data_IF_031477640047
#
_entry.id   IF_031477640047
#
_cell.length_a   1.000
_cell.length_b   1.000
_cell.length_c   1.000
_cell.angle_alpha   90.00
_cell.angle_beta   90.00
_cell.angle_gamma   90.00
#
_symmetry.space_group_name_H-M   'P 1'
#
loop_
_entity.id
_entity.type
_entity.pdbx_description
1 polymer ?
#
# COMPACT_ATOMS: atom_id res chain seq x y z
N UNK A 1 -16.69 -18.88 11.72
CA UNK A 1 -15.53 -19.85 10.76
C UNK A 1 -14.95 -18.63 10.13
N UNK A 2 -13.57 -19.17 10.39
CA UNK A 2 -12.41 -17.37 10.02
C UNK A 2 -13.20 -17.60 8.47
N UNK A 3 -13.22 -16.15 8.12
CA UNK A 3 -13.45 -16.11 6.26
C UNK A 3 -11.98 -16.37 5.55
N UNK A 4 -12.18 -16.85 4.84
CA UNK A 4 -10.27 -17.22 4.23
C UNK A 4 -10.12 -15.53 2.95
N UNK A 5 -10.75 -14.51 3.63
CA UNK A 5 -10.96 -13.36 3.01
C UNK A 5 -9.62 -12.73 3.28
N UNK A 6 -8.58 -12.39 2.36
CA UNK A 6 -7.59 -11.38 2.40
C UNK A 6 -7.86 -10.71 1.62
N UNK A 7 -7.61 -9.27 2.20
CA UNK A 7 -7.74 -8.02 1.59
C UNK A 7 -6.93 -7.52 1.17
N UNK A 8 -6.05 -6.96 -0.04
CA UNK A 8 -4.59 -5.84 0.28
C UNK A 8 -5.00 -4.78 -0.25
N UNK A 9 -4.36 -4.18 0.55
CA UNK A 9 -4.97 -2.43 0.22
C UNK A 9 -3.91 -1.35 -0.20
N UNK A 10 -3.65 -0.97 -1.20
CA UNK A 10 -2.37 0.06 -1.74
C UNK A 10 -3.07 1.69 -1.62
N UNK A 11 -2.50 2.16 -0.95
CA UNK A 11 -2.80 3.54 -0.67
C UNK A 11 -2.02 4.40 -1.26
N UNK A 12 -2.62 5.45 -2.27
CA UNK A 12 -1.30 6.39 -2.70
C UNK A 12 -0.71 7.05 -1.30
N UNK A 13 0.62 7.29 -1.41
CA UNK A 13 2.06 8.07 -0.53
C UNK A 13 1.61 9.51 -0.12
N UNK A 14 0.02 9.89 0.13
CA UNK A 14 -0.59 10.87 0.41
C UNK A 14 -1.19 11.10 1.68
N UNK A 15 -1.31 11.51 2.99
CA UNK A 15 -1.72 11.29 4.03
C UNK A 15 -3.27 11.28 4.16
N UNK A 16 -3.80 12.15 2.71
CA UNK A 16 -5.38 12.69 2.58
C UNK A 16 -6.17 11.19 1.96
N UNK A 17 -5.42 10.03 1.52
CA UNK A 17 -5.42 8.81 0.60
C UNK A 17 -5.08 7.64 2.25
N UNK A 18 -3.64 7.61 2.59
CA UNK A 18 -3.34 6.78 3.26
C UNK A 18 -3.94 6.64 5.02
N UNK A 19 -4.59 7.78 5.40
CA UNK A 19 -4.83 7.78 6.54
C UNK A 19 -6.57 7.37 6.20
N UNK A 20 -7.29 7.30 5.69
CA UNK A 20 -8.59 6.98 5.92
C UNK A 20 -8.48 5.50 5.29
N UNK A 21 -7.54 4.76 4.07
CA UNK A 21 -7.46 3.58 3.93
C UNK A 21 -7.07 2.81 5.20
N UNK A 22 -6.43 3.44 6.02
CA UNK A 22 -5.89 2.41 7.23
C UNK A 22 -7.05 2.47 8.34
N UNK A 23 -8.21 3.51 8.32
CA UNK A 23 -9.41 3.32 9.06
C UNK A 23 -10.18 2.43 8.29
N UNK A 24 -10.42 2.57 7.25
CA UNK A 24 -11.14 0.94 6.04
C UNK A 24 -10.76 -0.12 6.50
N UNK A 25 -8.99 -0.66 6.48
CA UNK A 25 -8.64 -1.63 6.66
C UNK A 25 -8.90 -2.36 8.02
N UNK A 26 -9.08 -0.64 9.17
CA UNK A 26 -9.83 -1.26 10.53
C UNK A 26 -11.47 -2.09 10.52
N UNK A 27 -12.03 -1.51 9.87
CA UNK A 27 -13.48 -1.68 9.41
C UNK A 27 -13.57 -3.08 9.06
N UNK A 28 -12.68 -3.33 7.33
CA UNK A 28 -12.81 -4.59 7.20
C UNK A 28 -12.07 -5.59 7.99
N UNK A 29 -11.27 -5.40 8.67
CA UNK A 29 -10.66 -6.54 9.64
C UNK A 29 -11.47 -6.75 10.62
N UNK A 30 -12.90 -5.98 11.15
CA UNK A 30 -13.92 -5.99 11.64
C UNK A 30 -14.78 -7.78 11.71
N UNK A 31 -14.66 -7.61 10.51
CA UNK A 31 -15.49 -8.50 9.53
C UNK A 31 -15.07 -10.11 9.18
N UNK A 32 -13.89 -9.71 10.01
CA UNK A 32 -12.74 -11.45 10.17
C UNK A 32 -12.29 -11.56 8.89
N UNK A 33 -12.44 -10.84 7.95
CA UNK A 33 -10.76 -10.60 6.87
C UNK A 33 -9.42 -10.51 7.25
N UNK A 34 -8.50 -10.62 7.05
CA UNK A 34 -7.10 -10.13 6.77
C UNK A 34 -7.05 -9.06 5.92
N UNK A 35 -6.12 -8.56 6.45
CA UNK A 35 -5.72 -7.30 5.48
C UNK A 35 -4.66 -6.95 5.46
N UNK A 36 -3.72 -6.80 4.51
CA UNK A 36 -2.57 -6.35 4.17
C UNK A 36 -2.20 -4.86 3.71
N UNK A 37 -1.90 -3.85 4.42
CA UNK A 37 -1.93 -2.72 3.82
C UNK A 37 -0.36 -2.66 3.39
N UNK A 38 -0.04 -2.07 1.83
CA UNK A 38 1.47 -1.75 1.06
C UNK A 38 1.68 -0.08 1.70
N UNK A 39 3.05 -0.05 2.01
CA UNK A 39 3.33 1.38 2.44
C UNK A 39 4.29 1.43 1.97
N UNK A 40 5.58 2.31 1.90
CA UNK A 40 7.26 2.28 1.80
C UNK A 40 7.43 2.68 3.35
N UNK A 41 9.13 2.37 3.15
CA UNK A 41 9.91 3.03 4.06
C UNK A 41 9.45 4.20 4.98
N UNK A 42 9.37 5.59 4.62
CA UNK A 42 9.54 6.49 4.70
C UNK A 42 8.23 7.04 5.19
N UNK A 43 6.97 6.66 4.47
CA UNK A 43 5.70 6.40 5.04
C UNK A 43 5.52 5.85 6.14
N UNK A 44 6.36 4.90 6.14
CA UNK A 44 5.98 3.74 7.34
C UNK A 44 6.72 4.65 8.66
N UNK A 45 7.47 5.09 8.51
CA UNK A 45 7.75 6.02 9.40
C UNK A 45 7.26 6.89 9.68
N UNK A 46 6.91 7.91 8.91
CA UNK A 46 6.19 9.01 9.30
C UNK A 46 4.55 8.86 10.05
N UNK A 47 4.10 7.48 9.65
CA UNK A 47 2.43 7.31 9.78
C UNK A 47 2.68 6.34 11.23
N UNK A 48 4.13 6.08 11.88
CA UNK A 48 3.98 4.76 12.79
C UNK A 48 3.10 4.96 13.91
N UNK A 49 2.68 6.13 13.97
CA UNK A 49 1.80 5.58 14.93
C UNK A 49 0.24 5.55 14.97
N UNK A 50 -0.23 5.82 13.96
CA UNK A 50 -1.14 5.19 13.13
C UNK A 50 -0.91 4.11 12.73
N UNK A 51 -0.31 3.14 12.17
CA UNK A 51 -0.24 1.97 11.43
C UNK A 51 0.12 1.62 13.36
N UNK A 52 0.91 1.51 14.16
CA UNK A 52 0.59 0.87 15.36
C UNK A 52 -0.79 0.58 15.87
N UNK A 53 -1.03 1.89 15.75
CA UNK A 53 -2.67 1.74 16.57
C UNK A 53 -3.32 1.34 15.37
N UNK A 54 -3.67 0.95 14.63
CA UNK A 54 -4.32 -0.25 13.76
C UNK A 54 -4.21 -1.49 13.88
N UNK A 55 -2.24 -2.03 13.89
CA UNK A 55 -2.29 -3.36 14.24
C UNK A 55 -2.49 -3.76 15.42
N UNK A 56 -2.30 -3.14 16.59
CA UNK A 56 -2.45 -3.05 18.12
C UNK A 56 -3.71 -3.08 18.17
N UNK A 57 -4.40 -2.74 17.27
CA UNK A 57 -6.32 -3.36 17.63
C UNK A 57 -6.36 -4.45 17.73
N UNK A 58 -6.22 -5.58 17.82
CA UNK A 58 -6.72 -7.11 17.85
C UNK A 58 -7.44 -7.61 16.28
N UNK A 59 -7.24 -7.00 15.65
CA UNK A 59 -7.50 -7.59 14.47
C UNK A 59 -6.37 -7.81 13.25
N UNK A 60 -6.78 -9.41 12.78
CA UNK A 60 -5.16 -9.41 12.00
C UNK A 60 -4.92 -8.95 10.01
N UNK A 61 -4.62 -7.19 11.03
CA UNK A 61 -4.11 -6.44 9.75
C UNK A 61 -2.65 -6.33 9.99
N UNK A 62 -1.95 -6.72 8.74
CA UNK A 62 -0.24 -6.38 8.19
C UNK A 62 0.32 -5.46 7.78
N UNK A 63 1.40 -5.19 7.77
CA UNK A 63 1.74 -3.88 7.10
C UNK A 63 3.43 -4.70 6.15
N UNK A 64 2.91 -4.54 4.57
CA UNK A 64 3.88 -4.90 3.65
C UNK A 64 4.85 -3.62 3.37
N UNK A 65 5.80 -3.59 3.61
CA UNK A 65 6.83 -2.73 3.08
C UNK A 65 7.16 -3.12 1.34
N UNK A 66 7.36 -2.13 0.65
CA UNK A 66 7.85 -1.72 -0.21
C UNK A 66 8.89 -0.65 -0.69
N UNK A 67 9.89 -0.99 -1.20
CA UNK A 67 11.20 -0.07 -1.17
C UNK A 67 10.66 0.58 -2.82
N UNK A 68 10.88 2.33 -2.29
CA UNK A 68 10.18 3.03 -3.03
C UNK A 68 11.53 3.53 -3.90
N UNK A 69 11.54 3.89 -5.27
CA UNK A 69 12.76 3.77 -6.26
C UNK A 69 12.94 5.86 -6.20
N UNK A 70 13.07 6.30 -4.74
CA UNK A 70 13.48 7.49 -5.34
C UNK A 70 14.25 7.95 -6.37
N UNK A 71 15.63 8.08 -5.87
CA UNK A 71 16.44 8.28 -6.57
C UNK A 71 16.96 7.88 -7.74
N UNK A 72 16.50 6.65 -8.47
CA UNK A 72 16.01 6.04 -9.86
C UNK A 72 15.39 6.78 -10.91
N UNK A 73 14.20 7.37 -10.17
CA UNK A 73 13.21 8.61 -10.65
C UNK A 73 13.40 9.97 -11.05
N UNK A 74 14.90 10.20 -10.02
CA UNK A 74 15.20 11.84 -9.85
C UNK A 74 14.68 12.76 -9.02
N UNK A 75 14.09 11.67 -7.98
CA UNK A 75 13.75 12.16 -6.74
C UNK A 75 14.37 11.72 -5.80
N UNK A 76 14.76 12.91 -4.60
CA UNK A 76 15.54 13.17 -3.35
C UNK A 76 15.22 12.01 -2.52
N UNK A 77 16.24 11.12 -2.10
CA UNK A 77 15.89 10.30 -1.33
C UNK A 77 14.84 10.83 -0.14
N UNK A 78 14.53 9.44 0.59
CA UNK A 78 13.30 9.97 1.34
C UNK A 78 11.95 10.67 0.93
N UNK A 79 12.28 10.92 -0.81
CA UNK A 79 10.98 11.65 -1.31
C UNK A 79 9.92 10.37 -1.76
N UNK A 80 9.10 10.22 -0.79
CA UNK A 80 8.17 8.81 -1.27
C UNK A 80 6.63 9.65 -0.93
N UNK A 81 6.59 10.60 -0.28
CA UNK A 81 5.35 11.17 -0.39
C UNK A 81 4.89 12.51 -1.11
N UNK A 82 3.75 12.49 -1.35
CA UNK A 82 3.38 13.58 -2.63
C UNK A 82 3.54 15.06 -1.72
N UNK A 83 3.74 14.94 -0.89
CA UNK A 83 3.94 16.25 0.46
C UNK A 83 5.11 16.39 0.18
N UNK A 84 6.32 15.47 0.12
CA UNK A 84 7.67 15.51 -0.34
C UNK A 84 8.01 16.32 -0.98
N UNK A 85 7.56 15.96 -2.48
CA UNK A 85 8.02 16.77 -3.39
C UNK A 85 8.04 18.35 -3.21
N UNK A 86 9.45 18.63 -4.23
CA UNK A 86 9.89 20.43 -3.86
C UNK A 86 9.06 20.88 -4.25
N UNK A 87 8.67 20.18 -5.77
CA UNK A 87 7.84 21.18 -6.73
C UNK A 87 6.48 19.83 -7.87
N UNK A 88 5.23 20.79 -7.98
CA UNK A 88 4.14 19.70 -8.76
C UNK A 88 4.99 19.26 -10.29
N UNK A 89 6.16 20.40 -10.47
CA UNK A 89 6.95 19.40 -11.97
C UNK A 89 7.76 18.14 -11.71
N UNK A 90 7.78 17.68 -10.76
CA UNK A 90 8.36 16.24 -10.17
C UNK A 90 6.95 15.27 -9.97
N UNK A 91 5.93 15.53 -10.15
CA UNK A 91 4.90 14.51 -9.63
C UNK A 91 4.39 13.46 -11.02
N UNK A 92 5.03 13.53 -12.47
CA UNK A 92 5.34 12.63 -13.48
C UNK A 92 6.55 11.98 -12.85
N UNK A 93 7.79 11.96 -12.11
CA UNK A 93 8.72 11.37 -11.45
C UNK A 93 8.33 10.43 -10.35
N UNK A 94 7.39 10.97 -9.46
CA UNK A 94 6.61 10.17 -8.75
C UNK A 94 5.97 9.07 -9.35
N UNK A 95 5.05 9.25 -9.95
CA UNK A 95 4.11 8.39 -10.48
C UNK A 95 5.08 7.32 -10.89
N UNK A 96 5.88 7.49 -11.74
CA UNK A 96 6.52 6.73 -12.49
C UNK A 96 7.49 5.91 -11.53
N UNK A 97 8.07 5.74 -10.80
CA UNK A 97 8.44 5.66 -9.34
C UNK A 97 7.79 4.69 -8.64
N UNK A 98 6.49 5.42 -8.54
CA UNK A 98 5.32 4.02 -8.03
C UNK A 98 4.72 2.95 -8.90
N UNK A 99 5.26 3.21 -10.11
CA UNK A 99 5.08 1.89 -10.96
C UNK A 99 5.94 0.85 -10.97
N UNK A 100 7.05 1.15 -10.49
CA UNK A 100 8.12 0.26 -9.94
C UNK A 100 8.11 -0.65 -9.09
N UNK A 101 6.66 -0.13 -7.74
CA UNK A 101 6.21 -0.80 -6.93
C UNK A 101 5.60 -2.53 -7.59
N UNK A 102 4.88 -2.29 -8.75
CA UNK A 102 4.42 -3.13 -9.62
C UNK A 102 5.23 -4.75 -8.81
N UNK A 103 6.22 -4.95 -9.60
CA UNK A 103 7.04 -6.23 -9.65
C UNK A 103 7.72 -6.97 -7.88
N UNK A 104 8.10 -5.54 -7.31
CA UNK A 104 8.14 -6.46 -5.78
C UNK A 104 6.97 -7.24 -5.34
N UNK A 105 5.31 -6.29 -5.21
CA UNK A 105 4.44 -6.60 -4.82
C UNK A 105 3.91 -7.76 -5.49
N UNK A 106 3.88 -8.13 -7.20
CA UNK A 106 3.76 -9.15 -7.75
C UNK A 106 4.73 -10.37 -6.90
N UNK A 107 6.05 -10.19 -6.68
CA UNK A 107 6.92 -11.42 -6.23
C UNK A 107 6.56 -11.66 -5.29
N UNK A 108 6.32 -11.01 -4.50
CA UNK A 108 5.95 -11.72 -2.62
C UNK A 108 4.26 -11.36 -2.43
N UNK A 109 3.47 -11.42 -3.71
CA UNK A 109 1.87 -11.59 -3.90
C UNK A 109 1.54 -13.26 -3.30
N UNK A 110 2.25 -14.14 -3.55
CA UNK A 110 2.02 -15.56 -3.35
C UNK A 110 2.50 -15.95 -2.17
N UNK A 111 3.51 -15.09 -1.36
CA UNK A 111 3.81 -15.51 -0.07
C UNK A 111 2.83 -14.78 0.82
N UNK A 112 2.20 -14.09 0.53
CA UNK A 112 1.31 -13.71 1.78
C UNK A 112 0.14 -14.87 2.06
N UNK A 113 0.15 -15.11 3.61
CA UNK A 113 -1.01 -16.10 3.60
C UNK A 113 -2.19 -15.58 4.81
N UNK A 114 -3.58 -15.91 4.39
CA UNK A 114 -4.16 -16.60 3.24
C UNK A 114 -3.29 -15.45 1.77
N UNK A 115 -3.66 -16.32 0.85
CA UNK A 115 -3.45 -15.66 -0.45
C UNK A 115 -4.57 -14.66 -0.32
N UNK A 116 -4.13 -13.17 -1.31
CA UNK A 116 -4.93 -12.19 -1.48
C UNK A 116 -5.89 -12.28 -2.21
N UNK A 117 -7.12 -12.11 -1.79
CA UNK A 117 -8.55 -12.63 -3.04
C UNK A 117 -9.26 -11.47 -3.39
N UNK A 118 -8.63 -10.13 -2.64
CA UNK A 118 -9.30 -8.84 -3.24
C UNK A 118 -8.32 -7.61 -3.24
N UNK A 119 -8.32 -6.35 -3.87
CA UNK A 119 -7.44 -6.21 -4.13
C UNK A 119 -7.99 -4.51 -3.66
N UNK A 120 -7.42 -3.58 -3.10
CA UNK A 120 -8.35 -2.06 -2.90
C UNK A 120 -7.10 -0.93 -3.43
N UNK A 121 -7.21 -0.84 -4.55
CA UNK A 121 -5.62 0.48 -4.57
C UNK A 121 -6.49 1.64 -4.76
N UNK A 122 -5.70 2.51 -4.61
CA UNK A 122 -5.51 3.84 -4.79
C UNK A 122 -6.13 4.47 -6.24
N UNK A 123 -6.98 5.00 -7.12
CA UNK A 123 -7.21 5.88 -8.12
C UNK A 123 -5.89 5.59 -9.02
N UNK A 124 -4.99 6.50 -8.37
CA UNK A 124 -3.69 7.27 -8.99
C UNK A 124 -2.68 6.45 -9.01
N UNK A 125 -2.49 4.97 -8.71
CA UNK A 125 -1.90 3.85 -9.02
C UNK A 125 -2.48 2.99 -10.22
N UNK A 126 -2.43 3.46 -11.55
CA UNK A 126 -3.26 2.87 -12.29
C UNK A 126 -2.11 1.13 -12.66
N UNK A 127 -0.93 0.89 -12.44
CA UNK A 127 -0.32 -0.18 -12.35
C UNK A 127 -0.82 -1.36 -11.59
N UNK A 128 -1.86 -1.01 -10.32
CA UNK A 128 -2.38 -1.86 -9.70
C UNK A 128 -3.68 -3.34 -10.37
N UNK A 129 -4.13 -2.71 -11.38
CA UNK A 129 -4.97 -3.36 -12.37
C UNK A 129 -4.66 -4.27 -13.22
N UNK A 130 -3.22 -4.36 -13.02
CA UNK A 130 -2.46 -4.98 -13.86
C UNK A 130 -1.93 -6.50 -12.80
N UNK A 131 -1.58 -5.96 -11.75
CA UNK A 131 -1.41 -6.97 -10.67
C UNK A 131 -2.78 -7.72 -10.65
N UNK A 132 -3.51 -7.14 -10.34
CA UNK A 132 -4.93 -7.68 -10.01
C UNK A 132 -5.60 -8.27 -11.22
N UNK A 133 -4.87 -8.54 -12.52
CA UNK A 133 -5.77 -8.87 -13.69
C UNK A 133 -4.84 -10.25 -13.70
N UNK A 134 -3.35 -10.00 -13.34
CA UNK A 134 -2.27 -11.07 -13.48
C UNK A 134 -2.81 -12.57 -12.46
N UNK A 135 -3.12 -11.95 -11.22
CA UNK A 135 -3.66 -13.09 -10.20
C UNK A 135 -5.20 -13.15 -10.13
N UNK A 136 -5.62 -12.57 -11.12
CA UNK A 136 -7.52 -12.85 -11.09
C UNK A 136 -8.41 -12.60 -9.80
N UNK A 137 -7.87 -11.66 -9.50
CA UNK A 137 -8.66 -10.84 -8.35
C UNK A 137 -9.36 -9.93 -8.50
N UNK A 138 -10.50 -9.52 -7.74
CA UNK A 138 -11.43 -8.10 -7.93
C UNK A 138 -10.61 -7.34 -7.37
#
# INVERSE_FOLDING_TARGET
>A
MASNVHVIMIPLMCPSHLIPMVDMAKLIAQHSATVTIVITPHNAARFGAVLHRVVASGHPIRILNLQFPASQYGLLEGCENVDDLPSFKLTKNFFDATAKLQEPLEKVFNELKPTPSCMISDKHLTWTVDVARKFEIP
#
